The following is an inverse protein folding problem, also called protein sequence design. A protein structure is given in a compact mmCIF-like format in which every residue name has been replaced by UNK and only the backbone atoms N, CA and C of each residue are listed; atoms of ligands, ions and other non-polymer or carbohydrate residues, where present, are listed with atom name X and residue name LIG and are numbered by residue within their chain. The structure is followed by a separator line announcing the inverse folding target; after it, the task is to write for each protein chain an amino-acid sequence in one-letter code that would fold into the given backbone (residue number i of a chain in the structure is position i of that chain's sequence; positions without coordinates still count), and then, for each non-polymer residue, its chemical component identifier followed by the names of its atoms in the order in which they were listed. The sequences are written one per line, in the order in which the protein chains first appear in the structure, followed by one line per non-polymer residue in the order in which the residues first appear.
data_IF_061877980397
#
_entry.id   IF_061877980397
#
_cell.length_a   1.000
_cell.length_b   1.000
_cell.length_c   1.000
_cell.angle_alpha   90.00
_cell.angle_beta   90.00
_cell.angle_gamma   90.00
#
_symmetry.space_group_name_H-M   'P 1'
#
loop_
_entity.id
_entity.type
_entity.pdbx_description
1 polymer ?
#
# COMPACT_ATOMS: atom_id res chain seq x y z
N UNK A 1 9.94 -15.46 -6.10
CA UNK A 1 9.55 -16.53 -7.08
C UNK A 1 10.30 -17.94 -6.32
N UNK A 2 9.75 -19.17 -6.30
CA UNK A 2 10.85 -20.47 -5.80
C UNK A 2 12.15 -20.10 -6.35
N UNK A 3 12.92 -20.34 -5.34
CA UNK A 3 14.94 -20.49 -6.34
C UNK A 3 15.10 -19.10 -6.33
N UNK A 4 14.49 -18.08 -6.38
CA UNK A 4 14.95 -16.24 -7.03
C UNK A 4 16.47 -16.20 -5.71
N UNK A 5 17.69 -15.66 -6.99
CA UNK A 5 18.53 -15.53 -5.87
C UNK A 5 18.61 -14.10 -4.57
N UNK A 6 17.64 -13.44 -5.00
CA UNK A 6 17.56 -12.36 -3.76
C UNK A 6 16.46 -11.83 -3.26
N UNK A 7 16.11 -10.76 -3.03
CA UNK A 7 14.97 -10.95 -1.73
C UNK A 7 14.00 -9.93 -3.04
N UNK A 8 14.46 -9.15 -3.86
CA UNK A 8 13.56 -8.09 -4.61
C UNK A 8 14.72 -8.27 -6.41
N UNK A 9 13.94 -8.07 -6.92
CA UNK A 9 14.52 -8.01 -8.38
C UNK A 9 14.33 -6.71 -9.09
N UNK A 10 15.20 -6.37 -10.07
CA UNK A 10 15.35 -4.86 -10.75
C UNK A 10 13.84 -4.76 -11.40
N UNK A 11 12.83 -5.21 -11.51
CA UNK A 11 11.43 -4.89 -12.01
C UNK A 11 10.92 -3.86 -10.47
N UNK A 12 11.63 -3.99 -9.76
CA UNK A 12 11.14 -2.95 -8.40
C UNK A 12 11.10 -1.70 -9.19
N UNK A 13 12.08 -1.04 -9.83
CA UNK A 13 12.74 0.12 -10.40
C UNK A 13 11.39 0.57 -11.13
N UNK A 14 11.03 -0.49 -12.06
CA UNK A 14 9.72 0.00 -13.12
C UNK A 14 8.90 -0.38 -13.04
N UNK A 15 8.27 -0.61 -11.58
CA UNK A 15 6.83 -0.77 -11.40
C UNK A 15 6.61 0.26 -9.94
N UNK A 16 7.62 0.27 -9.08
CA UNK A 16 7.98 1.04 -8.13
C UNK A 16 8.03 2.57 -8.11
N UNK A 17 7.91 3.64 -7.48
CA UNK A 17 6.75 3.67 -6.21
C UNK A 17 5.46 3.66 -7.47
N UNK A 18 3.97 3.31 -6.77
CA UNK A 18 2.83 2.94 -6.89
C UNK A 18 2.51 4.95 -7.08
N UNK A 19 1.68 5.15 -8.60
CA UNK A 19 1.94 6.19 -8.69
C UNK A 19 0.39 6.71 -8.31
N UNK A 20 -0.32 6.33 -7.63
CA UNK A 20 -1.48 6.00 -7.65
C UNK A 20 -2.14 5.24 -6.87
N UNK A 21 -2.89 4.77 -5.06
CA UNK A 21 -2.90 4.54 -4.47
C UNK A 21 -4.77 4.94 -4.20
N UNK A 22 -5.52 3.35 -4.40
CA UNK A 22 -7.07 3.77 -3.37
C UNK A 22 -7.52 2.89 -2.88
N UNK A 23 -7.87 3.45 -1.80
CA UNK A 23 -8.70 2.36 -0.69
C UNK A 23 -9.55 3.00 0.27
N UNK A 24 -10.19 2.54 0.91
CA UNK A 24 -10.97 3.29 2.84
C UNK A 24 -10.10 4.03 3.31
N UNK A 25 -10.85 4.99 3.87
CA UNK A 25 -10.35 5.54 5.24
C UNK A 25 -9.50 4.71 6.06
N UNK A 26 -10.41 3.54 6.56
CA UNK A 26 -9.89 2.59 7.61
C UNK A 26 -8.82 1.63 7.52
N UNK A 27 -7.73 2.19 6.43
CA UNK A 27 -6.57 1.67 6.14
C UNK A 27 -5.29 2.99 6.53
N UNK A 28 -6.24 3.83 6.62
CA UNK A 28 -5.32 5.28 7.04
C UNK A 28 -3.94 5.08 7.98
N UNK A 29 -3.93 4.38 9.07
CA UNK A 29 -2.86 4.23 10.47
C UNK A 29 -2.59 3.45 9.97
N UNK A 30 -2.81 2.03 10.40
CA UNK A 30 -2.08 1.13 10.53
C UNK A 30 -1.49 0.17 9.24
N UNK A 31 -2.41 0.31 8.13
CA UNK A 31 -1.88 -0.26 7.04
C UNK A 31 -1.22 0.66 6.21
N UNK A 32 -0.81 1.85 5.92
CA UNK A 32 -0.36 3.27 5.68
C UNK A 32 0.69 3.03 6.72
N UNK A 33 0.36 3.18 7.65
CA UNK A 33 2.11 3.88 8.40
C UNK A 33 2.83 2.46 7.95
N UNK A 34 2.30 1.38 8.40
CA UNK A 34 3.36 -0.30 7.76
C UNK A 34 3.98 -0.02 6.71
N UNK A 35 3.05 0.04 5.49
CA UNK A 35 3.36 0.14 4.09
C UNK A 35 5.24 1.53 4.29
N UNK A 36 4.70 2.40 4.77
CA UNK A 36 5.64 3.62 5.19
C UNK A 36 7.10 2.88 5.64
N UNK A 37 7.02 2.50 6.55
CA UNK A 37 7.68 1.84 7.53
C UNK A 37 8.93 1.22 6.81
N UNK A 38 7.74 -0.28 6.30
CA UNK A 38 8.59 -1.29 5.01
C UNK A 38 9.48 -0.60 4.28
N UNK A 39 9.45 0.60 3.23
CA UNK A 39 9.64 0.92 2.59
C UNK A 39 11.11 1.46 2.72
N UNK A 40 11.14 2.13 4.01
CA UNK A 40 11.77 2.68 4.94
C UNK A 40 12.68 2.11 5.27
N UNK A 41 12.84 1.07 5.68
CA UNK A 41 13.85 -0.35 5.80
C UNK A 41 14.41 -1.13 4.97
N UNK A 42 13.65 -1.20 4.10
CA UNK A 42 13.80 -1.26 2.58
C UNK A 42 15.14 -0.91 2.13
N UNK A 43 14.52 0.48 2.20
CA UNK A 43 15.72 1.75 1.10
C UNK A 43 16.73 1.41 2.17
N UNK A 44 16.84 1.67 3.52
CA UNK A 44 17.80 1.70 4.42
C UNK A 44 18.48 0.43 4.37
N UNK A 45 18.09 -1.16 3.90
CA UNK A 45 18.73 -1.94 3.71
C UNK A 45 19.24 -2.08 1.46
N UNK A 46 19.27 -1.30 1.07
CA UNK A 46 19.72 -0.76 -0.16
C UNK A 46 19.04 -1.70 -1.43
N UNK A 47 17.84 -2.47 -0.39
CA UNK A 47 16.35 -2.82 -1.97
C UNK A 47 15.91 -2.12 -2.97
N UNK A 48 15.83 -0.63 -2.21
CA UNK A 48 14.78 0.18 -2.77
C UNK A 48 15.59 1.52 -3.30
N UNK A 49 15.32 2.28 -4.13
CA UNK A 49 15.73 3.18 -4.69
C UNK A 49 15.11 4.58 -3.84
N UNK A 50 13.55 4.50 -3.21
CA UNK A 50 12.09 5.36 -3.58
C UNK A 50 12.44 5.21 -1.80
N UNK A 51 12.03 6.44 -1.47
CA UNK A 51 11.63 7.02 0.12
C UNK A 51 10.22 6.95 0.76
N UNK A 52 9.23 6.56 -0.49
CA UNK A 52 7.58 6.79 -0.19
C UNK A 52 6.85 5.52 -0.82
N UNK A 53 6.18 4.47 -0.73
CA UNK A 53 5.37 3.72 -1.40
C UNK A 53 4.60 3.99 -2.28
N UNK A 54 3.65 5.56 -2.15
CA UNK A 54 2.37 5.59 -2.88
C UNK A 54 2.86 6.96 -2.91
N UNK A 55 3.21 7.38 -4.51
CA UNK A 55 2.57 9.05 -4.75
C UNK A 55 1.80 9.82 -4.95
N UNK A 56 0.83 9.22 -4.93
CA UNK A 56 -0.97 9.45 -4.43
C UNK A 56 -1.63 8.79 -3.94
N UNK A 57 -2.78 9.09 -2.91
CA UNK A 57 -3.66 8.52 -1.84
C UNK A 57 -5.40 9.31 -2.34
N UNK A 58 -5.95 8.40 -2.96
CA UNK A 58 -7.20 8.61 -2.99
C UNK A 58 -8.15 7.45 -1.99
N UNK A 59 -8.45 8.04 -0.90
CA UNK A 59 -9.30 7.84 0.16
C UNK A 59 -10.81 7.63 -0.39
N UNK A 60 -11.81 6.22 -1.22
CA UNK A 60 -12.87 5.88 -1.45
C UNK A 60 -13.85 6.23 -0.02
N UNK A 61 -15.01 6.89 -0.69
CA UNK A 61 -16.15 6.79 -0.02
C UNK A 61 -16.73 5.31 0.95
N UNK A 62 -17.59 4.91 1.31
CA UNK A 62 -18.27 3.90 1.70
C UNK A 62 -19.80 3.69 0.95
N UNK A 63 -19.51 2.71 0.19
CA UNK A 63 -21.45 2.63 -0.59
C UNK A 63 -22.30 2.21 0.62
N UNK A 64 -23.06 3.14 0.20
CA UNK A 64 -24.44 3.17 0.72
C UNK A 64 -25.84 2.20 0.27
N UNK A 65 -26.42 1.40 1.06
CA UNK A 65 -27.79 0.94 0.37
C UNK A 65 -28.63 0.56 1.61
N UNK A 66 -30.10 0.86 1.49
CA UNK A 66 -31.37 0.59 2.64
C UNK A 66 -30.84 -0.75 2.83
N UNK A 67 -30.78 -0.57 4.27
CA UNK A 67 -30.97 -1.78 5.58
C UNK A 67 -32.19 -1.29 5.76
N UNK A 68 -32.95 -2.63 5.92
CA UNK A 68 -34.55 -2.73 6.91
C UNK A 68 -34.36 -3.36 7.86
N UNK A 69 -34.51 -3.24 9.07
CA UNK A 69 -34.63 -3.80 9.86
C UNK A 69 -35.92 -4.11 11.27
N UNK A 70 -36.55 -5.17 11.43
CA UNK A 70 -37.15 -5.79 12.10
C UNK A 70 -37.38 -5.10 13.58
N UNK A 71 -38.10 -3.86 13.73
CA UNK A 71 -37.86 -3.42 15.32
C UNK A 71 -39.33 -4.35 16.03
N UNK A 72 -38.79 -4.71 16.70
CA UNK A 72 -39.75 -5.30 17.85
C UNK A 72 -40.35 -4.20 19.07
#
# INVERSE_FOLDING_TARGET
CPGAPAMVDARVDYWLPVDQYIGGIEHAILHLLYARFWTKVMRDLHLLGFGEPFTRLLTQGMVLNHIYSYQA
#
